data_IF_984997652086
#
_entry.id   IF_984997652086
#
_cell.length_a   1.000
_cell.length_b   1.000
_cell.length_c   1.000
_cell.angle_alpha   90.00
_cell.angle_beta   90.00
_cell.angle_gamma   90.00
#
_symmetry.space_group_name_H-M   'P 1'
#
loop_
_entity.id
_entity.type
_entity.pdbx_description
1 polymer ?
#
# COMPACT_ATOMS: atom_id res chain seq x y z
N UNK A 1 -11.42 -8.04 30.36
CA UNK A 1 -10.23 -7.02 30.07
C UNK A 1 -9.98 -7.70 28.74
N UNK A 2 -9.57 -7.41 27.57
CA UNK A 2 -9.38 -7.57 26.31
C UNK A 2 -9.72 -8.75 25.25
N UNK A 3 -11.33 -7.70 25.03
CA UNK A 3 -11.63 -8.62 23.64
C UNK A 3 -10.84 -7.61 22.47
N UNK A 4 -10.25 -8.36 22.11
CA UNK A 4 -8.97 -8.31 21.02
C UNK A 4 -9.64 -8.82 19.69
N UNK A 5 -10.74 -7.30 19.33
CA UNK A 5 -11.50 -7.25 17.85
C UNK A 5 -10.60 -7.82 16.93
N UNK A 6 -10.94 -8.25 15.98
CA UNK A 6 -10.33 -8.39 14.95
C UNK A 6 -9.51 -7.06 14.13
N UNK A 7 -8.51 -6.84 13.18
CA UNK A 7 -8.03 -5.91 12.48
C UNK A 7 -8.76 -5.27 12.03
N UNK A 8 -8.55 -3.76 12.56
CA UNK A 8 -9.51 -2.60 12.02
C UNK A 8 -8.60 -2.09 10.74
N UNK A 9 -9.22 -2.48 9.55
CA UNK A 9 -8.54 -1.87 8.42
C UNK A 9 -8.51 -0.80 8.23
N UNK A 10 -6.93 -0.47 8.24
CA UNK A 10 -6.74 1.41 7.81
C UNK A 10 -8.04 1.95 6.99
N UNK A 11 -8.44 3.03 7.22
CA UNK A 11 -9.37 3.48 6.39
C UNK A 11 -8.61 3.96 5.02
N UNK A 12 -9.14 3.00 3.96
CA UNK A 12 -8.70 3.10 2.43
C UNK A 12 -9.01 4.34 2.04
N UNK A 13 -8.21 5.24 1.41
CA UNK A 13 -7.98 6.64 0.63
C UNK A 13 -9.38 6.39 -0.75
N UNK A 14 -10.20 7.14 -0.96
CA UNK A 14 -11.31 7.61 -1.63
C UNK A 14 -10.54 7.58 -2.65
N UNK A 15 -11.29 7.15 -4.09
CA UNK A 15 -10.58 7.32 -5.38
C UNK A 15 -10.94 9.24 -5.24
N UNK A 16 -11.88 9.75 -5.03
CA UNK A 16 -11.78 11.63 -5.15
C UNK A 16 -10.22 11.39 -4.17
N UNK A 17 -10.38 11.47 -3.01
CA UNK A 17 -9.20 12.05 -2.37
C UNK A 17 -7.30 11.63 -3.27
N UNK A 18 -7.48 10.11 -3.60
CA UNK A 18 -6.66 9.92 -4.52
C UNK A 18 -6.42 10.82 -5.80
N UNK A 19 -7.37 11.18 -5.83
CA UNK A 19 -7.47 12.39 -7.93
C UNK A 19 -6.85 13.65 -6.86
N UNK A 20 -8.01 14.42 -5.55
CA UNK A 20 -7.84 15.42 -5.34
C UNK A 20 -5.91 15.12 -5.16
N UNK A 21 -5.61 14.34 -4.18
CA UNK A 21 -3.86 14.49 -3.88
C UNK A 21 -2.93 13.95 -5.40
N UNK A 22 -3.44 14.05 -6.56
CA UNK A 22 -3.25 13.87 -7.79
C UNK A 22 -1.99 12.93 -7.74
N UNK A 23 -2.48 11.87 -7.44
CA UNK A 23 -1.76 10.53 -7.59
C UNK A 23 -1.54 9.90 -9.03
N UNK A 24 -0.26 9.64 -9.31
CA UNK A 24 -0.09 8.73 -10.50
C UNK A 24 -1.41 7.56 -10.92
N UNK A 25 -1.46 6.83 -11.78
CA UNK A 25 -2.67 5.74 -12.00
C UNK A 25 -1.93 4.50 -11.09
N UNK A 26 -0.87 4.51 -11.10
CA UNK A 26 0.62 2.77 -11.10
C UNK A 26 0.37 2.80 -9.09
N UNK A 27 -0.22 4.25 -8.42
CA UNK A 27 -0.05 4.15 -6.98
C UNK A 27 -1.52 4.35 -6.40
N UNK A 28 -2.74 4.45 -7.19
CA UNK A 28 -3.61 4.34 -6.80
C UNK A 28 -4.44 2.86 -5.90
N UNK A 29 -3.69 2.49 -5.15
CA UNK A 29 -3.66 1.24 -4.62
C UNK A 29 -4.15 1.36 -3.03
N UNK A 30 -4.38 0.43 -2.76
CA UNK A 30 -4.67 0.02 -1.11
C UNK A 30 -4.20 0.36 -0.28
N UNK A 31 -2.94 1.31 -1.00
CA UNK A 31 -2.10 1.73 0.10
C UNK A 31 -1.63 3.22 -0.21
N UNK A 32 -2.56 3.83 -0.61
CA UNK A 32 -2.62 5.16 -1.31
C UNK A 32 -2.98 6.31 -0.16
N UNK A 33 -3.54 5.52 0.77
CA UNK A 33 -4.31 6.30 2.34
C UNK A 33 -2.73 6.75 3.17
N UNK A 34 -1.60 5.62 3.08
CA UNK A 34 -0.19 6.13 4.00
C UNK A 34 0.44 6.79 2.75
N UNK A 35 0.59 6.77 1.70
CA UNK A 35 0.77 7.96 0.43
C UNK A 35 1.03 9.32 0.04
N UNK A 36 -1.04 9.54 0.91
CA UNK A 36 -0.92 11.11 0.68
C UNK A 36 -0.64 11.75 1.66
N UNK A 37 -0.62 11.28 3.14
CA UNK A 37 -0.06 11.76 3.69
C UNK A 37 1.66 12.10 3.86
N UNK A 38 2.57 10.93 3.34
CA UNK A 38 3.79 10.71 3.48
C UNK A 38 4.17 11.63 2.09
N UNK A 39 3.68 12.44 1.04
CA UNK A 39 4.15 13.28 0.38
C UNK A 39 3.44 14.81 0.49
N UNK A 40 2.41 14.68 1.57
CA UNK A 40 2.49 15.81 2.27
C UNK A 40 3.74 16.68 3.43
N UNK A 41 3.77 15.09 3.93
CA UNK A 41 5.42 15.42 4.79
C UNK A 41 6.67 15.79 4.48
N UNK A 42 6.90 14.76 2.79
CA UNK A 42 7.80 15.46 2.13
C UNK A 42 7.86 16.85 1.31
N UNK A 43 6.62 17.15 0.95
CA UNK A 43 6.36 19.24 0.58
C UNK A 43 6.74 19.62 1.74
N UNK A 44 6.26 19.82 2.74
CA UNK A 44 6.51 20.39 3.89
C UNK A 44 7.70 20.75 4.53
N UNK A 45 8.22 19.34 4.38
CA UNK A 45 9.93 19.03 4.94
C UNK A 45 11.07 19.48 3.74
N UNK A 46 10.31 19.97 2.44
CA UNK A 46 11.32 19.94 1.45
C UNK A 46 12.36 18.57 1.32
N UNK A 47 11.85 17.69 1.14
CA UNK A 47 12.23 16.09 1.07
C UNK A 47 13.21 15.61 1.57
N UNK A 48 13.77 16.41 2.68
CA UNK A 48 14.75 16.47 3.65
C UNK A 48 14.74 14.53 4.06
N UNK A 49 15.74 14.09 3.49
CA UNK A 49 16.20 12.36 4.01
C UNK A 49 15.82 12.31 4.76
N UNK A 50 16.19 12.47 6.00
CA UNK A 50 16.08 12.49 7.91
C UNK A 50 14.44 12.53 8.07
N UNK A 51 13.90 13.47 7.27
CA UNK A 51 12.24 13.58 7.70
C UNK A 51 11.06 12.34 7.03
N UNK A 52 10.41 12.14 7.87
CA UNK A 52 9.29 11.77 7.08
C UNK A 52 9.42 10.16 7.13
N UNK A 53 10.51 9.64 8.08
CA UNK A 53 10.76 8.03 7.69
C UNK A 53 9.93 7.07 8.19
N UNK A 54 9.10 7.31 9.37
CA UNK A 54 7.90 6.34 9.57
C UNK A 54 6.70 6.05 8.86
N UNK A 55 6.76 7.22 8.31
CA UNK A 55 5.59 7.37 7.10
C UNK A 55 5.91 6.86 6.02
N UNK A 56 7.79 6.55 5.51
CA UNK A 56 8.07 6.01 4.67
C UNK A 56 7.91 4.41 4.80
N UNK A 57 8.50 4.01 5.83
CA UNK A 57 8.58 2.56 5.91
C UNK A 57 7.06 2.24 6.23
N UNK A 58 5.95 2.75 6.99
CA UNK A 58 4.72 2.57 6.71
C UNK A 58 3.89 2.04 5.75
N UNK A 59 4.25 2.91 4.57
CA UNK A 59 3.90 2.85 3.17
C UNK A 59 5.02 1.81 2.23
N UNK A 60 6.00 1.92 2.63
CA UNK A 60 6.76 0.66 2.02
C UNK A 60 6.20 -0.77 2.80
N UNK A 61 5.93 -1.03 4.24
CA UNK A 61 5.65 -2.14 4.62
C UNK A 61 4.22 -2.64 3.82
N UNK A 62 2.98 -1.84 3.83
CA UNK A 62 1.74 -1.96 3.44
C UNK A 62 2.10 -2.76 2.02
N UNK A 63 2.86 -1.58 0.84
CA UNK A 63 3.32 -1.74 -0.47
C UNK A 63 3.74 -3.70 -0.67
N UNK A 64 4.96 -4.18 0.42
CA UNK A 64 5.36 -5.36 1.05
C UNK A 64 4.36 -6.51 1.05
N UNK A 65 3.35 -6.04 2.05
CA UNK A 65 2.37 -6.91 2.33
C UNK A 65 1.70 -7.21 0.89
N UNK A 66 1.08 -5.81 0.44
CA UNK A 66 -0.12 -6.35 -1.02
C UNK A 66 1.03 -7.37 -2.08
N UNK A 67 2.25 -6.96 -2.30
CA UNK A 67 3.10 -7.90 -3.04
C UNK A 67 3.18 -9.11 -2.65
N UNK A 68 3.26 -9.59 -1.31
CA UNK A 68 3.39 -10.99 -0.90
C UNK A 68 1.22 -11.78 -1.43
N UNK A 69 0.67 -11.19 -1.12
CA UNK A 69 -0.70 -10.93 -1.42
C UNK A 69 -1.08 -11.74 -3.06
N UNK A 70 -0.28 -10.68 -3.71
CA UNK A 70 -0.29 -11.12 -4.78
C UNK A 70 0.67 -12.65 -5.59
N UNK A 71 1.73 -12.23 -4.72
CA UNK A 71 2.73 -13.60 -5.23
C UNK A 71 2.24 -14.79 -5.09
N UNK A 72 0.98 -14.81 -3.48
CA UNK A 72 0.34 -16.07 -2.81
C UNK A 72 -0.79 -16.27 -4.67
N UNK A 73 -1.16 -15.72 -4.92
CA UNK A 73 -2.67 -15.85 -5.55
C UNK A 73 -2.00 -15.97 -6.64
N UNK A 74 -1.11 -15.76 -7.33
CA UNK A 74 -0.18 -16.24 -8.45
C UNK A 74 0.47 -17.55 -8.39
N UNK A 75 0.75 -18.01 -7.34
CA UNK A 75 0.98 -19.43 -6.71
C UNK A 75 -0.31 -20.42 -6.66
N UNK A 76 -1.22 -20.36 -6.27
CA UNK A 76 -2.40 -21.05 -6.56
C UNK A 76 -2.99 -20.78 -7.98
N UNK A 77 -2.90 -19.57 -8.55
CA UNK A 77 -3.16 -19.78 -10.41
C UNK A 77 -2.47 -20.78 -11.12
N UNK A 78 -0.68 -20.67 -10.92
CA UNK A 78 -0.13 -21.81 -11.04
C UNK A 78 -0.33 -22.77 -11.17
N UNK A 79 -1.12 -23.76 -9.50
CA UNK A 79 -0.89 -24.76 -9.06
C UNK A 79 -2.69 -25.22 -9.94
N UNK A 80 -3.46 -24.24 -9.95
CA UNK A 80 -4.69 -24.23 -10.78
C UNK A 80 -4.23 -24.54 -12.26
N UNK A 81 -2.96 -24.44 -12.83
CA UNK A 81 -2.45 -24.56 -13.92
C UNK A 81 -2.16 -25.85 -14.32
N UNK A 82 -1.34 -26.45 -13.42
CA UNK A 82 -0.74 -27.53 -13.31
C UNK A 82 1.02 -27.14 -13.34
N UNK A 83 1.04 -26.07 -13.17
CA UNK A 83 2.80 -25.61 -12.92
C UNK A 83 2.80 -25.03 -14.53
N UNK A 84 2.14 -25.09 -15.70
CA UNK A 84 1.99 -23.93 -16.77
C UNK A 84 2.97 -22.61 -16.01
N UNK A 85 3.66 -21.81 -16.99
CA UNK A 85 4.30 -20.64 -17.17
C UNK A 85 2.82 -19.91 -17.59
N UNK A 86 1.98 -18.90 -17.53
CA UNK A 86 1.56 -17.74 -17.85
C UNK A 86 2.35 -17.27 -19.03
N UNK A 87 2.74 -17.50 -19.95
CA UNK A 87 3.66 -16.57 -21.13
C UNK A 87 2.37 -16.51 -22.75
#
# INVERSE_FOLDING_TARGET
>A
MATGTASEAPRQATREEMRDAKLPMAYRDSCGHLLIPLNRCRQDTYYLPWKCNDERHSYEKCQYVEFKKRVAKMDELREAKGGARSN
#
